data_IF_508211218025
#
_entry.id   IF_508211218025
#
_cell.length_a   1.000
_cell.length_b   1.000
_cell.length_c   1.000
_cell.angle_alpha   90.00
_cell.angle_beta   90.00
_cell.angle_gamma   90.00
#
_symmetry.space_group_name_H-M   'P 1'
#
loop_
_entity.id
_entity.type
_entity.pdbx_description
1 polymer ?
#
# COMPACT_ATOMS: atom_id res chain seq x y z
N UNK A 1 2.06 -22.67 -14.48
CA UNK A 1 2.15 -22.13 -13.45
C UNK A 1 3.69 -21.54 -13.41
N UNK A 2 4.15 -20.42 -13.75
CA UNK A 2 5.62 -20.08 -13.41
C UNK A 2 5.79 -20.22 -11.91
N UNK A 3 6.49 -20.84 -11.68
CA UNK A 3 7.39 -21.02 -10.12
C UNK A 3 7.86 -20.37 -9.38
N UNK A 4 8.16 -19.44 -9.82
CA UNK A 4 9.00 -18.09 -9.39
C UNK A 4 8.12 -17.07 -9.34
N UNK A 5 6.62 -16.74 -9.89
CA UNK A 5 5.57 -15.76 -9.37
C UNK A 5 5.43 -16.00 -8.28
N UNK A 6 5.03 -17.51 -8.29
CA UNK A 6 4.00 -18.09 -6.76
C UNK A 6 4.71 -17.86 -5.83
N UNK A 7 6.50 -17.73 -5.63
CA UNK A 7 7.08 -17.56 -4.30
C UNK A 7 6.75 -16.00 -3.65
N UNK A 8 5.85 -15.28 -4.78
CA UNK A 8 5.36 -13.55 -4.15
C UNK A 8 4.15 -13.68 -3.57
N UNK A 9 3.31 -14.57 -3.61
CA UNK A 9 2.07 -15.13 -2.96
C UNK A 9 2.03 -14.53 -1.53
N UNK A 10 2.84 -14.78 -0.67
CA UNK A 10 2.77 -14.37 0.71
C UNK A 10 3.18 -12.57 1.12
N UNK A 11 3.63 -12.44 0.09
CA UNK A 11 4.20 -10.74 0.20
C UNK A 11 2.82 -9.85 -0.15
N UNK A 12 1.99 -10.48 -1.01
CA UNK A 12 0.62 -9.82 -1.61
C UNK A 12 -0.29 -10.25 -0.87
N UNK A 13 -0.64 -11.41 -0.43
CA UNK A 13 -1.27 -11.59 0.71
C UNK A 13 -1.17 -10.55 2.05
N UNK A 14 -0.16 -10.52 2.21
CA UNK A 14 0.24 -9.60 3.12
C UNK A 14 -0.02 -8.06 3.25
N UNK A 15 0.45 -7.67 2.16
CA UNK A 15 0.11 -6.37 1.42
C UNK A 15 -1.45 -6.42 1.31
N UNK A 16 -2.25 -7.14 0.75
CA UNK A 16 -3.63 -7.11 1.12
C UNK A 16 -4.61 -7.35 2.19
N UNK A 17 -4.38 -7.88 3.10
CA UNK A 17 -4.54 -8.16 4.73
C UNK A 17 -4.30 -6.32 5.44
N UNK A 18 -2.57 -5.82 5.12
CA UNK A 18 -2.42 -4.54 5.68
C UNK A 18 -3.09 -3.78 5.23
N UNK A 19 -3.70 -3.55 3.98
CA UNK A 19 -4.17 -2.54 3.58
C UNK A 19 -5.74 -2.83 3.71
N UNK A 20 -6.24 -3.56 3.79
CA UNK A 20 -7.70 -4.32 4.50
C UNK A 20 -8.26 -4.17 5.86
N UNK A 21 -7.01 -4.42 6.57
CA UNK A 21 -6.85 -3.86 7.97
C UNK A 21 -7.27 -2.35 8.11
N UNK A 22 -6.02 -1.75 7.48
CA UNK A 22 -6.04 -0.19 7.51
C UNK A 22 -7.32 -0.14 6.77
N UNK A 23 -7.71 -0.28 6.15
CA UNK A 23 -8.71 0.32 5.58
C UNK A 23 -10.05 -0.03 6.53
N UNK A 24 -10.39 -0.76 7.09
CA UNK A 24 -11.38 -1.58 8.24
C UNK A 24 -11.23 -0.54 9.44
N UNK A 25 -10.02 -0.73 9.93
CA UNK A 25 -9.70 0.62 10.68
C UNK A 25 -10.10 1.93 10.75
N UNK A 26 -9.56 2.53 9.44
CA UNK A 26 -10.27 3.82 9.40
C UNK A 26 -11.95 3.80 8.95
N UNK A 27 -12.32 2.70 8.51
CA UNK A 27 -14.07 3.33 8.69
C UNK A 27 -14.89 2.94 9.80
N UNK A 28 -14.09 1.87 10.14
CA UNK A 28 -15.20 1.55 11.97
C UNK A 28 -14.76 2.64 13.08
N UNK A 29 -13.06 3.15 13.11
CA UNK A 29 -12.53 3.68 14.49
C UNK A 29 -11.58 4.99 14.09
N UNK A 30 -12.13 5.91 12.86
CA UNK A 30 -11.33 6.90 12.31
C UNK A 30 -10.69 7.69 12.93
N UNK A 31 -11.30 8.13 14.20
CA UNK A 31 -10.32 9.31 15.61
C UNK A 31 -9.98 8.43 15.87
N UNK A 32 -10.07 7.03 16.90
CA UNK A 32 -9.08 6.35 17.41
C UNK A 32 -7.13 6.37 16.85
N UNK A 33 -7.72 5.67 15.19
CA UNK A 33 -6.78 5.92 14.32
C UNK A 33 -5.97 7.28 14.17
N UNK A 34 -6.76 8.40 14.03
CA UNK A 34 -6.39 10.11 13.90
C UNK A 34 -5.41 10.21 15.02
N UNK A 35 -6.17 9.61 16.45
CA UNK A 35 -5.68 9.67 17.80
C UNK A 35 -4.33 9.35 17.99
N UNK A 36 -4.12 7.86 17.49
CA UNK A 36 -3.03 6.98 17.30
C UNK A 36 -1.58 7.35 17.04
N UNK A 37 -1.91 8.35 15.30
CA UNK A 37 -0.66 8.43 14.49
C UNK A 37 -0.78 10.13 15.09
N UNK A 38 -1.13 10.80 16.04
CA UNK A 38 -0.89 12.18 15.73
C UNK A 38 -1.72 13.11 15.11
N UNK A 39 -2.49 12.92 14.54
CA UNK A 39 -3.39 13.09 13.17
C UNK A 39 -4.32 13.87 13.68
N UNK A 40 -5.23 13.76 14.98
CA UNK A 40 -6.10 14.58 15.50
C UNK A 40 -5.78 16.16 15.02
N UNK A 41 -7.08 16.52 14.34
CA UNK A 41 -7.09 17.96 14.21
C UNK A 41 -6.33 18.60 13.05
N UNK A 42 -5.33 17.44 12.34
CA UNK A 42 -4.46 17.76 10.93
C UNK A 42 -5.38 17.51 10.07
N UNK A 43 -6.01 16.34 10.17
CA UNK A 43 -6.61 15.67 9.39
C UNK A 43 -8.04 15.47 9.75
N UNK A 44 -9.05 15.58 8.84
CA UNK A 44 -10.38 15.89 8.87
C UNK A 44 -11.06 14.23 8.54
N UNK A 45 -11.93 13.43 9.42
CA UNK A 45 -12.15 12.37 9.41
C UNK A 45 -12.97 11.49 8.27
N UNK A 46 -13.73 12.53 7.41
CA UNK A 46 -14.10 12.04 5.85
C UNK A 46 -13.09 12.22 5.03
N UNK A 47 -12.02 13.15 4.99
CA UNK A 47 -10.89 13.05 3.97
C UNK A 47 -9.87 11.51 4.56
N UNK A 48 -10.41 11.29 5.63
CA UNK A 48 -9.23 9.87 6.18
C UNK A 48 -10.00 8.97 5.58
N UNK A 49 -11.32 9.01 5.63
CA UNK A 49 -12.31 7.75 5.09
C UNK A 49 -12.27 7.78 3.79
N UNK A 50 -12.14 8.88 2.71
CA UNK A 50 -12.03 8.78 0.88
C UNK A 50 -10.55 8.10 0.66
N UNK A 51 -9.89 8.29 1.53
CA UNK A 51 -8.59 7.95 1.84
C UNK A 51 -7.90 6.48 1.67
N UNK A 52 -8.99 6.13 2.97
CA UNK A 52 -9.03 4.71 3.27
C UNK A 52 -9.94 4.16 2.11
N UNK A 53 -11.24 4.22 1.69
CA UNK A 53 -11.82 3.61 0.26
C UNK A 53 -10.41 3.19 -1.21
N UNK A 54 -9.92 4.11 -0.66
CA UNK A 54 -8.41 3.80 -2.10
C UNK A 54 -7.94 2.78 -1.78
N UNK A 55 -7.52 2.90 -0.36
CA UNK A 55 -6.54 2.24 0.43
C UNK A 55 -7.42 0.80 0.24
N UNK A 56 -8.18 0.40 0.63
CA UNK A 56 -9.13 -0.60 0.77
C UNK A 56 -8.91 -1.75 -0.89
N UNK A 57 -9.33 -0.46 -1.99
CA UNK A 57 -9.15 -1.22 -3.33
C UNK A 57 -7.63 -1.44 -3.63
N UNK A 58 -6.76 -0.85 -3.34
CA UNK A 58 -5.38 -1.36 -3.20
C UNK A 58 -5.53 -2.61 -2.20
N UNK A 59 -5.85 -3.37 -1.55
CA UNK A 59 -6.04 -4.38 -0.82
C UNK A 59 -6.50 -5.44 -1.71
N UNK A 60 -7.94 -5.34 -1.68
CA UNK A 60 -8.23 -6.02 -3.26
C UNK A 60 -7.67 -6.59 -4.39
N UNK A 61 -6.71 -5.44 -5.30
CA UNK A 61 -5.92 -5.47 -6.32
C UNK A 61 -4.98 -6.29 -5.81
N UNK A 62 -4.12 -6.49 -4.47
CA UNK A 62 -3.14 -7.17 -4.16
C UNK A 62 -3.56 -8.58 -3.96
N UNK A 63 -5.04 -8.26 -3.71
CA UNK A 63 -5.27 -9.84 -3.30
C UNK A 63 -5.79 -10.34 -4.45
N UNK A 64 -6.16 -9.80 -5.43
CA UNK A 64 -6.17 -10.56 -7.08
C UNK A 64 -5.04 -11.07 -7.32
N UNK A 65 -3.51 -10.18 -7.27
CA UNK A 65 -2.45 -10.33 -7.64
C UNK A 65 -1.81 -11.36 -6.91
N UNK A 66 -2.47 -12.01 -5.50
CA UNK A 66 -1.58 -12.77 -5.03
C UNK A 66 -2.33 -13.98 -5.26
N UNK A 67 -3.60 -14.20 -5.97
CA UNK A 67 -4.45 -15.54 -6.34
C UNK A 67 -3.35 -15.98 -7.46
N UNK A 68 -3.67 -14.75 -8.34
CA UNK A 68 -3.10 -15.24 -9.51
C UNK A 68 -2.09 -14.10 -10.19
N UNK A 69 -1.29 -14.46 -9.74
CA UNK A 69 -0.01 -12.98 -10.04
C UNK A 69 0.27 -13.19 -11.80
N UNK A 70 0.46 -13.74 -12.20
CA UNK A 70 0.84 -14.02 -13.72
C UNK A 70 -0.70 -12.95 -14.20
N UNK A 71 -1.88 -13.14 -13.80
CA UNK A 71 -2.81 -12.85 -14.50
C UNK A 71 -2.92 -11.45 -14.18
N UNK A 72 -2.65 -11.25 -13.10
CA UNK A 72 -2.43 -9.95 -12.43
C UNK A 72 -1.91 -8.76 -12.31
N UNK A 73 -0.47 -9.06 -12.93
CA UNK A 73 1.20 -8.79 -13.09
C UNK A 73 1.02 -7.09 -13.30
N UNK A 74 0.12 -6.66 -13.78
CA UNK A 74 0.34 -5.19 -14.27
C UNK A 74 -0.23 -4.40 -13.28
N UNK A 75 -1.01 -5.23 -11.79
CA UNK A 75 -1.69 -4.69 -11.00
C UNK A 75 -0.42 -4.02 -9.57
N UNK A 76 0.51 -4.63 -9.79
CA UNK A 76 2.06 -4.47 -9.06
C UNK A 76 2.78 -2.29 -9.70
N UNK A 77 1.84 -2.53 -10.69
CA UNK A 77 2.89 -0.84 -11.37
C UNK A 77 2.14 0.22 -10.21
N UNK A 78 0.84 0.19 -10.54
CA UNK A 78 0.07 1.27 -9.45
C UNK A 78 0.25 1.21 -8.00
N UNK A 79 0.59 0.11 -7.71
CA UNK A 79 1.02 -0.47 -6.61
C UNK A 79 2.29 0.00 -5.83
N UNK A 80 3.21 0.17 -6.87
CA UNK A 80 4.87 0.39 -6.64
C UNK A 80 4.60 2.09 -6.82
N UNK A 81 3.93 2.93 -7.61
CA UNK A 81 3.60 4.32 -8.13
C UNK A 81 3.52 4.80 -6.88
N UNK A 82 2.00 3.86 -5.96
CA UNK A 82 1.50 4.60 -4.28
C UNK A 82 2.44 4.95 -3.51
N UNK A 83 3.17 3.63 -3.52
CA UNK A 83 4.40 3.75 -2.36
C UNK A 83 5.02 4.29 -2.69
N UNK A 84 6.03 4.80 -3.99
CA UNK A 84 6.94 5.30 -3.93
C UNK A 84 6.48 6.99 -3.94
N UNK A 85 5.59 7.40 -4.18
CA UNK A 85 4.72 8.91 -4.18
C UNK A 85 4.38 8.84 -2.44
N UNK A 86 3.88 7.99 -1.72
CA UNK A 86 3.61 8.12 -0.44
C UNK A 86 5.03 8.62 0.48
N UNK A 87 5.85 7.36 -0.04
CA UNK A 87 7.34 8.13 0.81
C UNK A 87 7.75 9.38 0.44
N UNK A 88 7.62 9.73 -1.14
CA UNK A 88 8.02 10.86 -1.50
C UNK A 88 7.25 12.41 -0.29
N UNK A 89 6.14 11.73 -0.75
CA UNK A 89 5.00 13.07 -0.10
C UNK A 89 5.23 12.91 1.40
N UNK A 90 5.58 11.99 2.40
CA UNK A 90 5.73 11.94 3.71
C UNK A 90 7.52 13.37 4.02
N UNK A 91 8.14 12.57 3.06
CA UNK A 91 9.60 13.37 3.49
C UNK A 91 9.58 14.64 2.91
N UNK A 92 8.81 15.28 1.78
CA UNK A 92 8.18 16.41 1.84
C UNK A 92 7.68 17.12 2.57
N UNK A 93 6.71 16.87 3.59
CA UNK A 93 5.93 16.99 4.45
C UNK A 93 6.91 16.98 5.54
N UNK A 94 7.32 15.96 6.12
CA UNK A 94 8.20 15.85 7.36
C UNK A 94 9.25 17.00 7.06
N UNK A 95 9.94 17.22 6.09
CA UNK A 95 11.27 18.19 6.20
C UNK A 95 10.68 20.19 6.36
N UNK A 96 9.20 19.80 5.34
CA UNK A 96 8.52 21.33 6.05
C UNK A 96 8.06 21.83 7.58
N UNK A 97 8.12 20.26 8.11
CA UNK A 97 7.69 20.33 9.36
C UNK A 97 5.83 20.39 9.86
N UNK A 98 5.12 20.12 8.45
CA UNK A 98 4.04 19.64 8.31
C UNK A 98 3.10 18.16 8.93
N UNK A 99 4.32 17.43 8.80
CA UNK A 99 3.69 16.03 9.67
C UNK A 99 5.11 16.12 10.68
N UNK A 100 5.06 15.25 11.63
CA UNK A 100 5.92 14.23 12.49
C UNK A 100 6.61 13.35 12.10
N UNK A 101 7.92 13.24 11.98
CA UNK A 101 8.95 12.54 12.09
C UNK A 101 8.63 10.78 12.61
N UNK A 102 7.94 10.71 13.40
CA UNK A 102 7.28 9.64 14.12
C UNK A 102 6.46 8.59 13.59
N UNK A 103 5.56 9.59 12.01
CA UNK A 103 4.48 8.97 11.07
C UNK A 103 5.69 8.50 10.01
N UNK A 104 6.74 8.57 10.02
CA UNK A 104 7.72 8.03 9.17
C UNK A 104 7.60 6.07 9.73
N UNK A 105 7.40 5.81 10.99
CA UNK A 105 6.70 4.39 11.53
C UNK A 105 5.60 4.03 10.19
N UNK A 106 4.41 4.88 10.34
CA UNK A 106 3.35 4.46 9.14
C UNK A 106 3.86 3.78 8.11
N UNK A 107 4.75 4.94 7.71
CA UNK A 107 5.11 4.99 6.09
C UNK A 107 6.35 3.91 6.00
N UNK A 108 7.28 3.48 6.60
CA UNK A 108 7.77 2.13 6.54
C UNK A 108 6.89 0.73 6.61
N UNK A 109 5.79 0.79 7.17
CA UNK A 109 4.89 -0.37 7.33
C UNK A 109 4.21 -0.53 6.12
N UNK A 110 3.52 0.78 5.89
CA UNK A 110 2.79 1.29 4.78
C UNK A 110 3.30 0.65 3.46
N UNK A 111 4.14 1.28 3.41
CA UNK A 111 5.14 1.91 1.89
C UNK A 111 6.58 0.59 1.82
N UNK A 112 7.49 1.00 3.01
CA UNK A 112 8.96 0.87 2.62
C UNK A 112 9.00 -0.65 2.41
N UNK A 113 9.16 -1.32 3.79
CA UNK A 113 8.68 -2.78 3.53
C UNK A 113 8.86 -3.49 2.54
N UNK A 114 7.64 -3.38 1.42
CA UNK A 114 6.94 -3.90 0.66
C UNK A 114 7.53 -4.10 -0.66
N UNK A 115 8.40 -2.56 -0.75
CA UNK A 115 9.12 -2.28 -1.89
C UNK A 115 10.12 -3.14 -2.88
N UNK A 116 11.13 -4.32 -1.55
CA UNK A 116 12.27 -5.07 -2.53
C UNK A 116 11.07 -6.06 -3.30
N UNK A 117 9.96 -6.53 -2.48
CA UNK A 117 9.25 -7.70 -3.05
C UNK A 117 8.22 -7.49 -4.36
N UNK A 118 7.50 -6.34 -4.33
CA UNK A 118 7.00 -5.49 -5.55
C UNK A 118 7.82 -4.74 -6.92
N UNK A 119 9.21 -4.60 -6.34
CA UNK A 119 9.67 -3.60 -7.31
C UNK A 119 10.35 -5.30 -8.16
N UNK A 120 11.21 -6.47 -7.27
CA UNK A 120 11.75 -7.58 -7.88
C UNK A 120 10.41 -8.72 -8.93
N UNK A 121 9.41 -8.50 -8.03
CA UNK A 121 8.18 -8.88 -9.08
C UNK A 121 7.84 -8.35 -10.11
N UNK A 122 7.72 -6.94 -10.03
CA UNK A 122 7.52 -6.46 -11.23
C UNK A 122 8.66 -5.93 -12.52
N UNK A 123 9.75 -6.33 -12.60
CA UNK A 123 11.20 -6.44 -12.81
C UNK A 123 10.41 -7.65 -13.66
N UNK A 124 10.45 -8.91 -12.95
CA UNK A 124 10.26 -9.91 -13.52
C UNK A 124 9.00 -10.66 -14.38
N UNK A 125 7.75 -10.18 -13.84
CA UNK A 125 6.96 -10.37 -14.20
C UNK A 125 5.98 -9.91 -15.03
N UNK A 126 6.37 -8.52 -14.64
CA UNK A 126 5.09 -7.55 -15.11
C UNK A 126 5.47 -6.84 -16.05
N UNK A 127 6.57 -6.77 -16.88
CA UNK A 127 7.37 -6.56 -18.17
C UNK A 127 7.02 -6.78 -19.49
N UNK A 128 5.88 -7.67 -19.56
CA UNK A 128 5.75 -8.63 -20.69
C UNK A 128 3.98 -8.51 -20.77
N UNK A 129 3.78 -8.26 -22.17
CA UNK A 129 2.32 -8.42 -22.16
C UNK A 129 1.87 -9.85 -22.23
N UNK A 130 0.51 -9.97 -21.46
CA UNK A 130 0.18 -11.35 -21.29
C UNK A 130 0.02 -11.54 -23.00
N UNK A 131 0.99 -12.60 -23.35
CA UNK A 131 0.21 -13.12 -25.06
C UNK A 131 -0.94 -13.64 -24.53
N UNK A 132 -1.98 -13.12 -25.46
CA UNK A 132 -3.19 -13.74 -25.48
C UNK A 132 -4.04 -15.02 -26.17
#
# INVERSE_FOLDING_TARGET
>A
MDKGAVAYRPWFFAAAGYNLAVFLAALIAPEALLNAFDLSGRIDVPFLQVLAMVIGVYGFAYWLLAEEPVRYAGVVWPGLLGKVLGVVGFLFYAFRGDLPWDFGWVVLFNDVIWLPAFVSFAVRYARRPLDG
#
